data_IF_804233238780
#
_entry.id   IF_804233238780
#
_cell.length_a   1.000
_cell.length_b   1.000
_cell.length_c   1.000
_cell.angle_alpha   90.00
_cell.angle_beta   90.00
_cell.angle_gamma   90.00
#
_symmetry.space_group_name_H-M   'P 1'
#
loop_
_entity.id
_entity.type
_entity.pdbx_description
1 polymer ?
#
# COMPACT_ATOMS: atom_id res chain seq x y z
N UNK A 1 -4.69 -24.43 9.37
CA UNK A 1 -6.34 -24.44 9.51
C UNK A 1 -6.84 -24.08 8.37
N UNK A 2 -8.01 -24.41 7.36
CA UNK A 2 -8.07 -23.94 6.48
C UNK A 2 -10.00 -23.53 6.45
N UNK A 3 -10.36 -21.84 6.83
CA UNK A 3 -11.39 -22.12 7.28
C UNK A 3 -12.64 -22.04 5.73
N UNK A 4 -13.49 -23.00 6.38
CA UNK A 4 -14.38 -22.97 4.71
C UNK A 4 -15.37 -21.20 4.86
N UNK A 5 -15.48 -20.60 3.26
CA UNK A 5 -16.18 -19.06 3.85
C UNK A 5 -16.27 -19.22 2.40
N UNK A 6 -18.12 -18.88 2.45
CA UNK A 6 -19.24 -18.82 1.18
C UNK A 6 -18.35 -17.16 0.51
N UNK A 7 -18.17 -17.44 -1.13
CA UNK A 7 -17.56 -16.21 -1.31
C UNK A 7 -18.71 -16.43 -2.90
N UNK A 8 -19.35 -15.40 -3.20
CA UNK A 8 -19.65 -15.42 -4.75
C UNK A 8 -19.01 -15.62 -5.58
N UNK A 9 -19.64 -16.26 -6.99
CA UNK A 9 -18.87 -15.80 -8.03
C UNK A 9 -18.46 -14.50 -8.54
N UNK A 10 -19.09 -13.52 -8.55
CA UNK A 10 -18.93 -12.10 -9.09
C UNK A 10 -17.84 -11.76 -8.46
N UNK A 11 -17.57 -11.57 -7.31
CA UNK A 11 -16.99 -11.16 -6.10
C UNK A 11 -15.34 -12.19 -6.60
N UNK A 12 -15.13 -13.24 -7.21
CA UNK A 12 -13.96 -14.35 -7.14
C UNK A 12 -13.50 -14.19 -8.29
N UNK A 13 -14.67 -13.90 -9.54
CA UNK A 13 -13.91 -13.37 -10.60
C UNK A 13 -13.20 -12.10 -10.94
N UNK A 14 -13.74 -10.90 -10.15
CA UNK A 14 -13.18 -9.74 -9.51
C UNK A 14 -11.41 -9.64 -9.05
N UNK A 15 -12.22 -10.76 -7.92
CA UNK A 15 -10.69 -10.66 -7.30
C UNK A 15 -9.55 -11.89 -7.43
N UNK A 16 -9.67 -12.49 -8.18
CA UNK A 16 -9.31 -13.28 -9.45
C UNK A 16 -8.49 -11.76 -10.88
N UNK A 17 -9.15 -11.03 -11.43
CA UNK A 17 -9.28 -10.22 -12.16
C UNK A 17 -7.97 -9.23 -11.73
N UNK A 18 -8.40 -8.70 -10.11
CA UNK A 18 -7.50 -7.74 -9.57
C UNK A 18 -6.00 -8.38 -9.16
N UNK A 19 -6.49 -9.68 -8.52
CA UNK A 19 -4.53 -10.37 -8.53
C UNK A 19 -3.84 -10.68 -9.27
N UNK A 20 -4.50 -11.21 -10.33
CA UNK A 20 -4.20 -11.70 -12.07
C UNK A 20 -3.76 -13.18 -11.62
N UNK A 21 -4.29 -13.81 -10.55
CA UNK A 21 -4.39 -15.12 -9.63
C UNK A 21 -5.44 -16.03 -10.57
N UNK A 22 -5.09 -16.94 -11.47
CA UNK A 22 -5.58 -18.53 -12.24
C UNK A 22 -6.58 -19.54 -11.53
N UNK A 23 -6.15 -19.04 -9.81
CA UNK A 23 -6.95 -19.79 -9.12
C UNK A 23 -7.65 -19.03 -7.74
N UNK A 24 -8.59 -19.65 -7.60
CA UNK A 24 -9.59 -18.82 -6.66
C UNK A 24 -8.92 -19.01 -4.94
N UNK A 25 -8.49 -19.83 -4.65
CA UNK A 25 -7.87 -20.22 -3.65
C UNK A 25 -6.05 -19.40 -3.52
N UNK A 26 -6.03 -19.24 -4.59
CA UNK A 26 -4.22 -18.19 -4.73
C UNK A 26 -4.71 -17.03 -4.72
N UNK A 27 -5.69 -16.47 -5.39
CA UNK A 27 -6.58 -14.93 -5.17
C UNK A 27 -6.85 -14.48 -3.99
N UNK A 28 -7.36 -15.70 -3.19
CA UNK A 28 -7.77 -15.33 -1.56
C UNK A 28 -6.41 -15.00 -1.13
N UNK A 29 -5.76 -16.12 -1.14
CA UNK A 29 -4.39 -15.69 -0.40
C UNK A 29 -3.21 -14.91 -0.22
N UNK A 30 -3.54 -14.27 -1.51
CA UNK A 30 -2.82 -13.05 -2.16
C UNK A 30 -3.08 -12.03 -1.46
N UNK A 31 -4.92 -11.53 -1.74
CA UNK A 31 -5.59 -10.61 -1.01
C UNK A 31 -5.57 -10.74 0.60
N UNK A 32 -5.73 -12.19 1.24
CA UNK A 32 -4.93 -12.05 2.50
C UNK A 32 -3.91 -11.32 2.93
N UNK A 33 -2.78 -11.68 2.35
CA UNK A 33 -1.41 -11.46 2.48
C UNK A 33 -1.32 -10.16 2.58
N UNK A 34 -2.17 -9.44 1.25
CA UNK A 34 -1.82 -8.01 1.02
C UNK A 34 -2.66 -6.88 2.06
N UNK A 35 -3.73 -7.64 2.90
CA UNK A 35 -4.23 -6.84 4.23
C UNK A 35 -3.39 -7.25 5.09
N UNK A 36 -3.08 -8.34 5.33
CA UNK A 36 -1.89 -8.44 6.44
C UNK A 36 -0.59 -7.38 6.47
N UNK A 37 0.19 -7.38 5.31
CA UNK A 37 1.02 -6.07 4.86
C UNK A 37 0.43 -4.61 5.31
N UNK A 38 -0.62 -4.69 4.26
CA UNK A 38 -0.96 -3.14 4.40
C UNK A 38 -1.34 -2.80 6.47
N UNK A 39 -1.77 -3.82 7.23
CA UNK A 39 -1.85 -3.47 8.26
C UNK A 39 -0.71 -3.68 9.42
N UNK A 40 0.18 -4.02 9.05
CA UNK A 40 2.04 -4.13 9.20
C UNK A 40 2.58 -2.35 9.16
N UNK A 41 2.61 -2.53 7.58
CA UNK A 41 2.53 -1.01 7.03
C UNK A 41 2.13 0.05 8.17
N UNK A 42 0.81 0.18 8.22
CA UNK A 42 -0.30 1.23 8.58
C UNK A 42 0.38 1.26 10.21
N UNK A 43 1.01 -0.07 10.98
CA UNK A 43 1.13 0.24 12.00
C UNK A 43 2.71 0.76 12.71
N UNK A 44 3.30 0.27 11.73
CA UNK A 44 5.05 1.12 11.59
C UNK A 44 4.70 2.64 11.26
N UNK A 45 3.98 3.21 10.24
CA UNK A 45 3.55 4.54 9.45
C UNK A 45 3.15 5.04 11.21
N UNK A 46 2.44 4.87 11.98
CA UNK A 46 1.91 4.78 13.74
C UNK A 46 3.11 5.01 14.36
N UNK A 47 3.74 3.95 14.34
CA UNK A 47 5.02 4.18 15.48
C UNK A 47 5.80 5.35 14.90
N UNK A 48 6.02 6.17 13.80
CA UNK A 48 6.69 7.21 13.63
C UNK A 48 5.81 8.32 14.09
N UNK A 49 4.85 8.36 14.42
CA UNK A 49 3.96 9.94 15.24
C UNK A 49 5.02 9.64 16.25
N UNK A 50 4.81 11.33 16.77
CA UNK A 50 5.56 11.69 17.53
C UNK A 50 7.42 11.67 17.81
N UNK A 51 7.19 11.09 16.72
CA UNK A 51 9.09 11.11 17.09
C UNK A 51 9.40 12.33 16.67
N UNK A 52 9.04 13.80 16.18
CA UNK A 52 9.23 14.68 15.93
C UNK A 52 10.27 15.17 14.35
N UNK A 53 9.87 15.75 14.03
CA UNK A 53 11.06 15.80 13.14
C UNK A 53 12.00 17.28 13.25
N UNK A 54 13.33 17.31 13.20
CA UNK A 54 13.69 18.56 13.55
C UNK A 54 14.24 19.88 12.38
N UNK A 55 13.60 19.43 11.37
CA UNK A 55 14.14 20.25 9.78
C UNK A 55 13.16 21.49 9.73
N UNK A 56 13.82 22.32 8.69
CA UNK A 56 12.23 23.38 8.92
C UNK A 56 12.17 23.32 7.43
N UNK A 57 10.85 23.50 7.09
CA UNK A 57 9.65 22.86 6.44
C UNK A 57 9.72 24.38 5.55
N UNK A 58 10.05 25.55 5.74
CA UNK A 58 9.68 26.95 5.03
C UNK A 58 11.24 26.84 4.17
N UNK A 59 12.39 26.60 4.84
CA UNK A 59 13.90 26.50 4.05
C UNK A 59 13.52 25.50 3.08
N UNK A 60 13.24 23.75 3.13
CA UNK A 60 13.21 23.37 2.06
C UNK A 60 11.78 23.70 1.21
N UNK A 61 11.10 24.34 1.02
CA UNK A 61 10.56 25.09 -0.01
C UNK A 61 10.61 25.88 -0.96
N UNK A 62 11.81 26.32 -0.57
CA UNK A 62 12.76 27.26 -0.98
C UNK A 62 13.34 27.16 -1.65
N UNK A 63 14.40 25.69 -1.03
CA UNK A 63 15.73 25.38 -2.15
C UNK A 63 15.73 24.76 -3.12
N UNK A 64 14.24 24.26 -3.68
CA UNK A 64 13.90 23.05 -4.61
C UNK A 64 13.30 24.10 -5.54
N UNK A 65 13.32 23.52 -7.28
CA UNK A 65 12.35 24.61 -8.44
C UNK A 65 12.60 23.08 -9.33
N UNK A 66 11.45 22.60 -10.09
CA UNK A 66 12.10 22.06 -11.03
C UNK A 66 12.86 22.27 -11.92
N UNK A 67 13.05 23.92 -12.48
CA UNK A 67 14.00 24.28 -13.32
C UNK A 67 15.39 24.10 -12.90
N UNK A 68 15.78 24.21 -11.59
CA UNK A 68 16.84 23.95 -10.85
C UNK A 68 17.54 22.83 -10.50
N UNK A 69 17.10 22.16 -10.44
CA UNK A 69 17.13 20.83 -10.00
C UNK A 69 16.89 19.35 -10.50
N UNK A 70 16.34 19.62 -11.38
CA UNK A 70 15.44 18.72 -12.66
C UNK A 70 15.66 19.32 -14.02
N UNK A 71 16.36 20.51 -14.69
CA UNK A 71 16.54 20.79 -15.71
C UNK A 71 15.48 20.52 -16.60
N UNK A 72 14.24 20.76 -16.11
CA UNK A 72 13.14 20.89 -16.88
C UNK A 72 12.54 22.20 -17.64
N UNK A 73 13.33 22.57 -18.61
CA UNK A 73 13.24 23.80 -19.87
C UNK A 73 13.03 23.51 -21.20
#
# INVERSE_FOLDING_TARGET
>A
MRPNIDLDETFMADLMAATGEASADAAVLTALRRVVDLHRQGAAIRELQGIGWDGDLEEMRTDWGPDRDWGLR
#
